data_IF_986621744595
#
_entry.id   IF_986621744595
#
_cell.length_a   1.000
_cell.length_b   1.000
_cell.length_c   1.000
_cell.angle_alpha   90.00
_cell.angle_beta   90.00
_cell.angle_gamma   90.00
#
_symmetry.space_group_name_H-M   'P 1'
#
loop_
_entity.id
_entity.type
_entity.pdbx_description
1 polymer ?
#
# COMPACT_ATOMS: atom_id res chain seq x y z
N UNK A 1 -2.50 -12.32 -10.42
CA UNK A 1 -3.36 -11.26 -10.59
C UNK A 1 -2.79 -10.46 -9.58
N UNK A 2 -2.52 -9.31 -9.21
CA UNK A 2 -2.09 -8.12 -8.08
C UNK A 2 -3.60 -8.54 -7.27
N UNK A 3 -3.46 -7.94 -6.52
CA UNK A 3 -5.38 -7.64 -5.82
C UNK A 3 -5.12 -6.71 -5.64
N UNK A 4 -6.38 -6.18 -6.05
CA UNK A 4 -6.44 -4.44 -5.94
C UNK A 4 -6.12 -3.53 -4.58
N UNK A 5 -5.75 -2.25 -4.85
CA UNK A 5 -5.16 -1.48 -3.75
C UNK A 5 -5.71 -0.28 -3.41
N UNK A 6 -6.72 -0.21 -2.12
CA UNK A 6 -7.29 1.12 -2.08
C UNK A 6 -6.93 1.81 -1.00
N UNK A 7 -7.13 3.35 -1.17
CA UNK A 7 -7.25 4.35 -0.27
C UNK A 7 -8.56 4.35 0.49
N UNK A 8 -8.15 4.44 2.12
CA UNK A 8 -9.60 4.80 2.65
C UNK A 8 -9.53 6.30 2.60
N UNK A 9 -10.44 7.01 2.36
CA UNK A 9 -10.49 8.28 2.63
C UNK A 9 -11.98 8.76 4.24
N UNK A 10 -10.91 9.43 5.14
CA UNK A 10 -11.59 9.56 6.65
C UNK A 10 -11.15 8.40 7.42
N UNK A 11 -10.50 8.38 8.65
CA UNK A 11 -9.69 7.33 9.07
C UNK A 11 -11.15 7.03 10.87
N UNK A 12 -11.86 7.80 10.56
CA UNK A 12 -13.30 7.40 11.68
C UNK A 12 -13.71 6.11 11.76
N UNK A 13 -14.57 6.00 12.30
CA UNK A 13 -15.83 5.29 12.72
C UNK A 13 -15.86 3.98 11.23
N UNK A 14 -16.59 4.88 10.13
CA UNK A 14 -17.21 4.10 8.82
C UNK A 14 -15.84 3.90 8.54
N UNK A 15 -14.61 4.46 8.53
CA UNK A 15 -13.34 4.12 7.31
C UNK A 15 -13.04 3.01 8.22
N UNK A 16 -12.72 2.83 9.33
CA UNK A 16 -12.51 1.41 10.02
C UNK A 16 -12.85 0.52 9.73
N UNK A 17 -14.38 0.48 9.56
CA UNK A 17 -15.89 -0.82 9.13
C UNK A 17 -15.31 -1.17 7.38
N UNK A 18 -15.26 -0.03 6.65
CA UNK A 18 -14.78 -0.39 5.41
C UNK A 18 -13.33 -1.01 5.49
N UNK A 19 -12.30 -0.75 6.07
CA UNK A 19 -11.25 -1.57 6.21
C UNK A 19 -11.30 -2.93 6.64
N UNK A 20 -11.55 -2.91 8.30
CA UNK A 20 -11.96 -4.46 8.20
C UNK A 20 -12.96 -5.07 7.41
N UNK A 21 -13.98 -4.73 6.92
CA UNK A 21 -14.37 -5.38 5.39
C UNK A 21 -13.35 -5.82 4.37
N UNK A 22 -13.09 -4.85 4.06
CA UNK A 22 -11.90 -5.02 2.95
C UNK A 22 -10.96 -6.12 3.13
N UNK A 23 -10.86 -6.26 5.01
CA UNK A 23 -9.61 -6.88 4.94
C UNK A 23 -10.11 -8.62 5.59
N UNK A 24 -11.73 -8.87 5.94
CA UNK A 24 -12.35 -10.12 5.79
C UNK A 24 -13.02 -10.44 4.48
N UNK A 25 -13.25 -9.57 3.82
CA UNK A 25 -14.62 -10.18 2.81
C UNK A 25 -14.06 -10.22 1.69
N UNK A 26 -12.85 -9.93 1.01
CA UNK A 26 -11.81 -9.95 -0.11
C UNK A 26 -10.79 -9.59 -0.04
N UNK A 27 -9.90 -10.04 -1.39
CA UNK A 27 -8.36 -9.81 -1.45
C UNK A 27 -7.96 -8.39 -1.43
N UNK A 28 -8.75 -7.76 -2.00
CA UNK A 28 -7.78 -5.88 -1.81
C UNK A 28 -7.10 -5.45 -0.22
N UNK A 29 -6.29 -4.76 -0.84
CA UNK A 29 -4.91 -4.19 0.33
C UNK A 29 -5.36 -3.06 0.12
N UNK A 30 -6.06 -2.90 1.66
CA UNK A 30 -5.94 -1.04 2.57
C UNK A 30 -4.73 -1.11 2.06
N UNK A 31 -4.37 0.33 1.60
CA UNK A 31 -2.77 0.37 0.96
C UNK A 31 -2.34 2.02 1.65
N UNK A 32 -3.42 3.21 1.57
CA UNK A 32 -2.98 4.14 2.26
C UNK A 32 -4.61 4.41 2.82
N UNK A 33 -4.27 5.68 4.06
CA UNK A 33 -5.37 6.36 4.42
C UNK A 33 -5.18 8.05 4.22
N UNK A 34 -6.25 8.63 3.59
CA UNK A 34 -6.70 10.22 3.84
C UNK A 34 -7.62 10.39 5.48
N UNK A 35 -6.80 11.17 6.14
CA UNK A 35 -7.48 11.80 7.31
C UNK A 35 -6.77 13.25 8.08
N UNK A 36 -8.02 14.21 8.16
CA UNK A 36 -6.95 14.93 8.69
C UNK A 36 -6.12 15.15 9.67
N UNK A 37 -6.89 14.47 11.13
CA UNK A 37 -6.56 14.34 12.37
C UNK A 37 -4.93 13.64 12.38
N UNK A 38 -3.99 13.97 12.68
CA UNK A 38 -3.28 13.50 12.93
C UNK A 38 -3.15 11.88 13.68
N UNK A 39 -4.06 12.18 14.54
CA UNK A 39 -4.08 10.92 15.89
C UNK A 39 -5.04 9.92 15.04
N UNK A 40 -6.26 10.36 14.54
CA UNK A 40 -6.68 9.35 13.66
C UNK A 40 -6.14 8.44 12.36
N UNK A 41 -5.43 9.50 11.97
CA UNK A 41 -4.45 9.09 10.42
C UNK A 41 -3.52 7.75 11.13
N UNK A 42 -2.57 7.67 11.83
CA UNK A 42 -1.86 7.18 12.71
C UNK A 42 -2.57 5.76 13.35
N UNK A 43 -3.27 6.37 13.81
CA UNK A 43 -4.62 5.48 14.48
C UNK A 43 -4.83 4.31 13.81
N UNK A 44 -5.24 4.54 12.60
CA UNK A 44 -5.79 3.88 11.52
C UNK A 44 -4.93 3.03 10.96
N UNK A 45 -3.79 3.57 10.81
CA UNK A 45 -2.77 3.58 9.64
C UNK A 45 -2.19 2.46 10.48
N UNK A 46 -1.54 2.15 11.66
CA UNK A 46 -1.31 1.15 12.31
C UNK A 46 -2.47 -0.17 12.40
N UNK A 47 -3.37 0.11 12.62
CA UNK A 47 -4.68 -0.92 12.61
C UNK A 47 -4.14 -1.54 11.50
N UNK A 48 -4.33 -0.94 9.99
CA UNK A 48 -4.84 -1.78 8.98
C UNK A 48 -4.44 -1.82 7.65
N UNK A 49 -2.94 -0.80 7.57
CA UNK A 49 -2.12 -0.34 6.51
C UNK A 49 -0.81 -1.30 6.75
N UNK A 50 -0.22 -0.94 8.07
CA UNK A 50 1.31 -1.32 8.55
C UNK A 50 1.65 -2.10 9.53
N UNK A 51 3.08 -3.01 9.40
CA UNK A 51 3.08 -3.77 10.32
C UNK A 51 4.63 -3.34 11.30
N UNK A 52 4.92 -2.03 10.08
CA UNK A 52 6.62 -1.52 10.27
C UNK A 52 6.27 -0.07 11.10
N UNK A 53 7.64 0.33 11.49
CA UNK A 53 7.28 1.63 11.79
C UNK A 53 9.01 2.05 11.60
N UNK A 54 9.04 3.18 10.90
CA UNK A 54 7.74 4.16 10.77
C UNK A 54 7.16 4.41 9.54
N UNK A 55 5.93 4.37 8.89
CA UNK A 55 5.30 3.91 8.19
C UNK A 55 6.16 4.54 6.75
N UNK A 56 5.51 3.89 5.53
CA UNK A 56 6.21 4.05 4.46
C UNK A 56 5.69 5.02 3.44
N UNK A 57 6.52 5.59 2.98
CA UNK A 57 6.09 6.40 1.75
C UNK A 57 4.90 6.32 1.21
N UNK A 58 3.95 7.10 0.63
CA UNK A 58 2.56 6.89 0.33
C UNK A 58 1.25 6.34 1.15
N UNK A 59 1.51 6.17 1.98
CA UNK A 59 0.65 5.43 3.23
C UNK A 59 -0.69 6.22 3.96
N UNK A 60 -0.22 7.54 4.44
CA UNK A 60 -0.77 8.34 5.18
C UNK A 60 -0.56 9.40 4.62
N UNK A 61 -2.06 10.09 4.39
CA UNK A 61 -1.50 11.31 3.65
C UNK A 61 -2.91 12.21 4.64
N UNK A 62 -3.06 13.47 4.90
CA UNK A 62 -4.00 14.31 5.72
C UNK A 62 -5.01 14.47 4.69
N UNK A 63 -4.99 15.32 3.48
CA UNK A 63 -5.98 15.48 2.88
C UNK A 63 -5.47 14.28 1.68
N UNK A 64 -6.92 13.87 0.37
CA UNK A 64 -6.99 13.42 -0.84
C UNK A 64 -6.33 13.62 -1.71
N UNK A 65 -6.10 14.99 -1.91
CA UNK A 65 -5.22 15.83 -2.84
C UNK A 65 -3.85 15.47 -3.10
N UNK A 66 -3.04 15.27 -1.66
CA UNK A 66 -1.88 14.66 -1.49
C UNK A 66 -1.48 13.17 -1.69
N UNK A 67 -2.71 12.50 -2.04
CA UNK A 67 -2.66 11.20 -2.33
C UNK A 67 -2.27 10.75 -3.97
N UNK A 68 -3.51 11.56 -4.42
CA UNK A 68 -3.84 11.66 -6.08
C UNK A 68 -2.08 12.39 -6.39
N UNK A 69 -1.70 13.39 -5.94
CA UNK A 69 -0.06 13.87 -6.47
C UNK A 69 0.55 12.89 -6.44
N UNK A 70 0.71 12.69 -4.98
CA UNK A 70 1.81 11.32 -4.85
C UNK A 70 1.67 10.35 -5.89
N UNK A 71 0.31 9.34 -6.20
CA UNK A 71 0.34 7.84 -7.00
C UNK A 71 0.45 8.99 -8.38
N UNK A 72 0.03 9.77 -8.57
CA UNK A 72 0.43 10.27 -10.19
C UNK A 72 2.15 10.71 -10.90
N UNK A 73 2.24 11.24 -9.36
CA UNK A 73 4.05 11.20 -9.51
C UNK A 73 4.88 9.92 -9.70
N UNK A 74 4.51 9.25 -8.49
CA UNK A 74 4.46 7.28 -8.58
C UNK A 74 4.26 7.08 -10.08
N UNK A 75 3.39 6.74 -10.35
CA UNK A 75 2.95 6.20 -11.99
C UNK A 75 3.84 6.60 -12.81
N UNK A 76 4.60 8.16 -12.82
CA UNK A 76 5.26 9.07 -14.01
C UNK A 76 6.74 8.19 -13.76
N UNK A 77 6.80 8.37 -13.03
CA UNK A 77 8.07 7.49 -12.47
C UNK A 77 8.46 6.27 -12.87
N UNK A 78 7.44 5.20 -12.59
CA UNK A 78 7.28 4.01 -12.71
C UNK A 78 7.00 4.04 -14.51
N UNK A 79 6.33 4.25 -14.97
CA UNK A 79 6.22 4.31 -16.31
C UNK A 79 7.77 4.82 -17.22
N UNK A 80 8.73 5.80 -16.39
CA UNK A 80 9.98 6.10 -16.68
C UNK A 80 10.94 5.03 -16.38
N UNK A 81 10.69 3.77 -15.73
CA UNK A 81 11.53 2.79 -15.52
C UNK A 81 12.42 3.15 -14.03
N UNK A 82 12.01 4.02 -13.05
CA UNK A 82 12.37 4.18 -11.39
C UNK A 82 11.44 3.21 -10.83
N UNK A 83 12.71 3.35 -9.56
CA UNK A 83 12.41 2.15 -8.77
C UNK A 83 11.35 3.57 -7.91
N UNK A 84 9.88 2.41 -7.54
CA UNK A 84 8.98 3.18 -7.01
C UNK A 84 8.48 2.06 -6.20
N UNK A 85 7.87 2.62 -4.39
CA UNK A 85 7.37 2.27 -3.46
C UNK A 85 6.25 1.39 -4.16
N UNK A 86 6.38 0.12 -3.68
CA UNK A 86 4.75 0.02 -3.68
C UNK A 86 3.99 0.06 -2.60
N UNK A 87 2.84 0.48 -2.92
CA UNK A 87 1.41 0.99 -2.02
C UNK A 87 1.39 0.17 -0.50
N UNK A 88 1.83 -1.00 -0.69
CA UNK A 88 2.15 -1.81 0.31
C UNK A 88 2.80 -2.86 0.54
N UNK A 89 4.64 -2.88 1.48
CA UNK A 89 4.91 -3.73 1.10
C UNK A 89 4.35 -4.90 2.14
N UNK A 90 3.87 -5.91 1.98
CA UNK A 90 4.17 -7.36 2.24
C UNK A 90 5.43 -7.70 1.13
N UNK A 91 6.35 -7.92 1.01
CA UNK A 91 7.24 -8.73 0.60
C UNK A 91 7.15 -10.29 1.29
N UNK A 92 7.03 -11.34 0.20
CA UNK A 92 8.10 -12.66 0.16
C UNK A 92 7.71 -13.62 -0.28
N UNK A 93 8.13 -14.54 -1.59
CA UNK A 93 8.22 -15.67 -2.25
C UNK A 93 7.31 -15.69 -3.49
N UNK A 94 7.81 -14.35 -4.99
CA UNK A 94 7.43 -15.37 -5.78
C UNK A 94 8.64 -14.11 -6.57
N UNK A 95 9.84 -14.14 -6.00
CA UNK A 95 10.60 -13.36 -7.07
C UNK A 95 12.63 -14.15 -6.95
N UNK A 96 12.33 -15.31 -6.00
CA UNK A 96 13.53 -15.94 -5.89
C UNK A 96 13.71 -17.31 -6.41
N UNK A 97 12.81 -17.90 -7.02
CA UNK A 97 13.05 -19.01 -8.02
C UNK A 97 13.61 -18.96 -9.15
N UNK A 98 13.74 -18.16 -10.26
CA UNK A 98 13.70 -18.44 -11.75
C UNK A 98 15.29 -17.50 -12.20
N UNK A 99 16.25 -17.75 -11.54
CA UNK A 99 18.24 -17.97 -11.88
C UNK A 99 18.55 -18.77 -11.54
N UNK A 100 18.47 -20.30 -11.04
CA UNK A 100 18.84 -21.06 -10.66
C UNK A 100 18.66 -23.09 -11.81
N UNK A 101 18.34 -22.30 -12.40
CA UNK A 101 17.90 -23.55 -13.91
C UNK A 101 18.93 -22.94 -15.12
N UNK A 102 19.82 -22.66 -15.58
CA UNK A 102 20.45 -22.23 -16.78
C UNK A 102 22.00 -22.17 -16.44
N UNK A 103 22.60 -23.13 -15.24
CA UNK A 103 23.89 -23.47 -15.66
C UNK A 103 24.16 -24.66 -14.95
N UNK A 104 23.93 -25.94 -15.85
CA UNK A 104 25.14 -27.14 -15.65
C UNK A 104 24.49 -28.38 -15.96
N UNK A 105 24.07 -28.50 -17.52
CA UNK A 105 24.56 -29.70 -17.84
C UNK A 105 24.76 -29.76 -19.68
N UNK A 106 25.74 -30.43 -20.11
CA UNK A 106 25.83 -32.00 -19.96
C UNK A 106 26.90 -32.42 -18.88
#
# INVERSE_FOLDING_TARGET
>A
MSPPRVIIIGGGSRGKVYAKSIQICTSAVVAAVAEPVPYKRQFFAKSFIHTHTPPAAGQQFAHWDEFVAWESDRRKREAAGEPVPLASILLSSVYSTRTTEMSSSP
#
